data_IF_214094656129
#
_entry.id   IF_214094656129
#
_cell.length_a   1.000
_cell.length_b   1.000
_cell.length_c   1.000
_cell.angle_alpha   90.00
_cell.angle_beta   90.00
_cell.angle_gamma   90.00
#
_symmetry.space_group_name_H-M   'P 1'
#
loop_
_entity.id
_entity.type
_entity.pdbx_description
1 polymer ?
#
# COMPACT_ATOMS: atom_id res chain seq x y z
N UNK A 1 -31.05 -29.84 5.64
CA UNK A 1 -29.46 -28.89 4.96
C UNK A 1 -29.32 -27.37 4.84
N UNK A 2 -29.17 -26.56 5.03
CA UNK A 2 -28.85 -24.98 4.82
C UNK A 2 -28.15 -24.69 4.10
N UNK A 3 -29.03 -24.54 2.62
CA UNK A 3 -28.48 -23.75 1.82
C UNK A 3 -27.51 -22.40 1.67
N UNK A 4 -26.60 -22.47 2.66
CA UNK A 4 -25.54 -20.94 2.37
C UNK A 4 -25.55 -20.20 0.92
N UNK A 5 -26.77 -19.43 0.59
CA UNK A 5 -26.39 -18.52 -0.35
C UNK A 5 -25.53 -17.74 0.21
N UNK A 6 -24.32 -17.43 -1.01
CA UNK A 6 -23.93 -16.24 -1.00
C UNK A 6 -24.31 -14.99 -1.08
N UNK A 7 -23.94 -14.14 -0.10
CA UNK A 7 -24.59 -12.39 -0.54
C UNK A 7 -24.36 -12.39 -1.83
N UNK A 8 -25.67 -11.82 -2.60
CA UNK A 8 -25.39 -11.28 -3.57
C UNK A 8 -24.40 -9.80 -3.74
N UNK A 9 -23.25 -9.89 -4.21
CA UNK A 9 -22.70 -8.47 -4.21
C UNK A 9 -23.07 -7.67 -4.43
N UNK A 10 -23.34 -6.52 -4.14
CA UNK A 10 -23.88 -5.23 -4.65
C UNK A 10 -23.39 -4.62 -5.89
N UNK A 11 -24.17 -4.84 -6.84
CA UNK A 11 -23.74 -4.41 -8.07
C UNK A 11 -22.94 -3.29 -8.33
N UNK A 12 -22.37 -2.55 -8.06
CA UNK A 12 -21.79 -1.05 -7.48
C UNK A 12 -20.33 -1.28 -7.06
N UNK A 13 -19.58 -2.15 -6.90
CA UNK A 13 -18.42 -1.97 -6.18
C UNK A 13 -17.67 -1.14 -7.61
N UNK A 14 -17.15 0.38 -6.79
CA UNK A 14 -16.19 0.77 -7.85
C UNK A 14 -15.17 0.24 -8.30
N UNK A 15 -14.77 -0.21 -9.33
CA UNK A 15 -13.25 -0.97 -9.63
C UNK A 15 -12.05 -0.15 -9.98
N UNK A 16 -12.83 1.05 -10.04
CA UNK A 16 -11.42 2.52 -10.38
C UNK A 16 -12.09 4.23 -10.27
N UNK A 17 -11.18 4.77 -10.18
CA UNK A 17 -11.97 6.49 -9.88
C UNK A 17 -11.96 6.64 -11.26
N UNK A 18 -13.15 7.57 -11.11
CA UNK A 18 -12.98 8.78 -12.40
C UNK A 18 -12.03 10.00 -11.51
N UNK A 19 -11.79 10.87 -12.89
CA UNK A 19 -10.86 11.63 -12.28
C UNK A 19 -11.31 12.82 -11.78
N UNK A 20 -12.74 12.84 -11.50
CA UNK A 20 -13.47 13.81 -10.62
C UNK A 20 -13.14 13.29 -9.31
N UNK A 21 -13.73 12.11 -9.41
CA UNK A 21 -13.66 11.14 -8.04
C UNK A 21 -12.39 10.69 -7.31
N UNK A 22 -11.33 10.70 -8.38
CA UNK A 22 -9.47 11.04 -7.50
C UNK A 22 -9.42 12.38 -7.14
N UNK A 23 -9.97 13.72 -7.49
CA UNK A 23 -9.25 14.79 -7.13
C UNK A 23 -10.14 15.27 -5.55
N UNK A 24 -11.17 14.65 -5.60
CA UNK A 24 -12.02 15.14 -4.49
C UNK A 24 -11.38 14.26 -3.03
N UNK A 25 -11.32 13.04 -3.72
CA UNK A 25 -10.46 12.19 -2.78
C UNK A 25 -9.25 12.41 -2.23
N UNK A 26 -8.27 12.89 -2.74
CA UNK A 26 -7.04 13.51 -2.59
C UNK A 26 -6.86 14.88 -2.08
N UNK A 27 -8.25 15.69 -2.32
CA UNK A 27 -8.22 16.65 -1.38
C UNK A 27 -8.90 16.11 0.09
N UNK A 28 -10.32 15.15 0.14
CA UNK A 28 -10.20 15.14 1.55
C UNK A 28 -9.02 14.62 2.01
N UNK A 29 -8.69 13.90 1.30
CA UNK A 29 -7.10 12.54 2.48
C UNK A 29 -5.78 14.19 2.44
N UNK A 30 -6.20 15.31 1.92
CA UNK A 30 -5.08 15.81 2.30
C UNK A 30 -4.58 16.17 3.56
N UNK A 31 -5.26 16.44 4.76
CA UNK A 31 -4.72 16.79 5.80
C UNK A 31 -4.74 14.90 6.64
N UNK A 32 -4.39 14.07 5.89
CA UNK A 32 -4.84 12.79 5.94
C UNK A 32 -3.49 12.16 6.64
N UNK A 33 -3.10 11.20 7.75
CA UNK A 33 -1.49 10.69 7.83
C UNK A 33 -1.46 9.64 7.14
N UNK A 34 -2.52 9.03 6.36
CA UNK A 34 -2.52 8.38 5.44
C UNK A 34 -2.30 9.14 3.62
N UNK A 35 -2.49 10.05 3.67
CA UNK A 35 -2.05 10.91 2.59
C UNK A 35 -1.21 10.35 1.62
N UNK A 36 0.35 10.00 2.06
CA UNK A 36 1.13 9.60 1.59
C UNK A 36 1.14 8.23 1.10
N UNK A 37 0.49 7.42 1.41
CA UNK A 37 0.12 5.59 1.39
C UNK A 37 -0.79 6.07 -0.11
N UNK A 38 -1.89 6.75 0.20
CA UNK A 38 -3.14 6.93 -0.89
C UNK A 38 -2.53 7.49 -2.22
N UNK A 39 -1.47 8.69 -2.13
CA UNK A 39 -1.26 9.37 -3.04
C UNK A 39 0.22 8.61 -3.99
N UNK A 40 0.65 7.31 -2.88
CA UNK A 40 1.70 6.74 -3.68
C UNK A 40 1.10 5.59 -4.53
N UNK A 41 0.01 4.97 -3.79
CA UNK A 41 -0.88 3.87 -4.44
C UNK A 41 -0.81 4.78 -6.17
N UNK A 42 -1.48 5.95 -6.03
CA UNK A 42 -2.16 5.87 -7.47
C UNK A 42 -0.73 6.65 -8.36
N UNK A 43 0.42 6.50 -7.93
CA UNK A 43 1.66 7.21 -8.78
C UNK A 43 2.69 5.49 -8.60
N UNK A 44 1.70 4.55 -8.39
CA UNK A 44 2.56 3.98 -8.90
C UNK A 44 2.47 2.04 -8.77
N UNK A 45 1.02 2.13 -8.46
CA UNK A 45 0.11 0.64 -8.55
C UNK A 45 0.20 -0.48 -7.82
N UNK A 46 1.02 0.03 -6.81
CA UNK A 46 1.58 -1.53 -5.76
C UNK A 46 0.13 -2.07 -5.24
N UNK A 47 0.18 -2.84 -4.62
CA UNK A 47 -0.57 -3.75 -4.05
C UNK A 47 -0.78 -3.38 -2.35
N UNK A 48 -1.88 -3.19 -1.47
CA UNK A 48 -1.92 -3.16 -0.31
C UNK A 48 -0.75 -3.55 0.64
N UNK A 49 -0.34 -4.79 0.41
CA UNK A 49 0.39 -5.76 0.83
C UNK A 49 1.96 -5.49 0.73
N UNK A 50 1.89 -4.80 -0.34
CA UNK A 50 3.53 -4.09 -1.56
C UNK A 50 3.70 -3.13 -0.68
N UNK A 51 2.91 -2.35 -0.74
CA UNK A 51 2.81 -0.99 0.27
C UNK A 51 3.07 -1.11 1.71
N UNK A 52 2.52 -1.66 1.96
CA UNK A 52 2.64 -2.06 4.02
C UNK A 52 4.38 -3.21 4.23
N UNK A 53 4.36 -3.60 3.32
CA UNK A 53 6.38 -4.13 3.08
C UNK A 53 6.91 -2.93 2.47
N UNK A 54 7.04 -2.42 2.12
CA UNK A 54 7.84 -1.09 1.50
C UNK A 54 8.59 -1.02 2.46
N UNK A 55 10.11 -0.99 2.38
CA UNK A 55 11.45 -0.91 3.05
C UNK A 55 12.21 -0.13 1.95
N UNK A 56 13.14 0.62 2.51
CA UNK A 56 14.38 1.79 2.22
C UNK A 56 15.22 1.32 1.18
N UNK A 57 15.43 -0.26 1.76
CA UNK A 57 16.37 -0.86 0.01
C UNK A 57 15.64 -1.40 -1.17
N UNK A 58 14.27 -1.07 -1.31
CA UNK A 58 13.37 -1.11 -2.65
C UNK A 58 13.59 -0.08 -3.19
N UNK A 59 14.19 0.90 -2.57
CA UNK A 59 14.33 2.16 -3.39
C UNK A 59 15.39 2.55 -3.94
N UNK A 60 16.26 2.90 -5.10
CA UNK A 60 16.84 3.25 -6.02
C UNK A 60 16.83 4.59 -6.25
N UNK A 61 17.31 5.85 -5.36
CA UNK A 61 17.00 7.01 -5.28
C UNK A 61 17.85 7.77 -6.33
N UNK A 62 19.03 7.54 -6.84
CA UNK A 62 19.78 8.09 -8.19
C UNK A 62 18.87 7.36 -9.51
N UNK A 63 18.73 5.72 -9.47
CA UNK A 63 17.70 5.56 -11.15
C UNK A 63 16.43 6.25 -10.55
N UNK A 64 15.92 6.74 -9.34
CA UNK A 64 14.50 7.20 -8.91
C UNK A 64 13.30 5.87 -9.62
N UNK A 65 13.47 4.87 -8.71
CA UNK A 65 12.96 3.48 -9.01
C UNK A 65 12.82 2.74 -7.84
N UNK A 66 11.42 2.31 -7.78
CA UNK A 66 11.21 1.22 -6.83
C UNK A 66 10.80 -0.23 -7.08
N UNK A 67 11.33 -0.85 -6.58
CA UNK A 67 11.58 -2.55 -6.70
C UNK A 67 10.73 -3.06 -5.76
N UNK A 68 9.71 -4.05 -6.41
CA UNK A 68 8.80 -4.73 -6.20
C UNK A 68 9.25 -5.96 -6.07
N UNK A 69 9.99 -6.54 -4.09
CA UNK A 69 10.36 -7.78 -4.25
C UNK A 69 9.43 -9.04 -2.87
N UNK A 70 8.98 -7.86 -2.16
CA UNK A 70 8.27 -8.21 -0.92
C UNK A 70 6.94 -7.48 -0.75
N UNK A 71 6.26 -8.53 0.36
CA UNK A 71 4.71 -8.18 1.29
C UNK A 71 5.09 -8.03 2.62
N UNK A 72 4.18 -7.80 3.02
CA UNK A 72 3.24 -7.55 4.36
C UNK A 72 2.35 -7.36 4.92
N UNK A 73 2.07 -8.73 5.96
CA UNK A 73 0.48 -8.56 5.80
C UNK A 73 0.44 -9.08 7.34
N UNK A 74 -0.93 -8.75 7.95
CA UNK A 74 -1.09 -9.13 9.07
C UNK A 74 -2.46 -10.11 8.98
N UNK A 75 -1.86 -11.13 10.40
CA UNK A 75 -2.91 -12.20 9.99
C UNK A 75 -3.66 -12.33 10.91
N UNK A 76 -5.10 -11.23 11.11
CA UNK A 76 -5.88 -11.43 12.12
C UNK A 76 -6.07 -12.35 13.08
N UNK A 77 -6.70 -13.71 12.11
CA UNK A 77 -6.89 -14.80 13.08
C UNK A 77 -5.89 -15.50 13.93
N UNK A 78 -4.68 -14.94 13.75
CA UNK A 78 -3.10 -15.47 13.77
C UNK A 78 -2.56 -14.60 15.10
N UNK A 79 -2.53 -13.09 14.71
CA UNK A 79 -2.12 -12.01 15.74
C UNK A 79 -0.94 -11.57 15.24
N UNK A 80 -0.21 -12.23 14.17
CA UNK A 80 1.39 -12.04 13.64
C UNK A 80 1.46 -11.15 12.84
N UNK A 81 2.30 -10.76 12.26
CA UNK A 81 2.55 -9.94 10.82
C UNK A 81 3.50 -11.27 9.77
N UNK A 82 3.19 -11.25 8.90
CA UNK A 82 3.86 -12.49 7.85
C UNK A 82 4.43 -11.15 6.90
N UNK A 83 5.69 -11.69 6.72
CA UNK A 83 6.04 -11.22 5.32
C UNK A 83 6.21 -12.68 4.32
N UNK A 84 6.52 -12.00 3.10
CA UNK A 84 6.28 -13.05 2.17
C UNK A 84 7.04 -12.40 0.36
N UNK A 85 7.18 -13.06 -0.56
CA UNK A 85 7.01 -13.07 -1.73
C UNK A 85 5.70 -11.90 -2.27
N UNK A 86 5.83 -11.33 -3.69
CA UNK A 86 4.69 -11.17 -4.24
C UNK A 86 4.08 -12.38 -4.27
N UNK A 87 2.43 -11.81 -4.61
CA UNK A 87 1.82 -12.74 -5.31
C UNK A 87 1.91 -14.09 -5.88
N UNK A 88 2.22 -13.78 -7.16
CA UNK A 88 2.80 -14.08 -8.41
C UNK A 88 4.87 -13.86 -8.98
N UNK A 89 4.61 -14.84 -9.99
CA UNK A 89 5.88 -14.25 -10.12
C UNK A 89 6.25 -13.22 -11.23
N UNK A 90 4.92 -12.59 -11.94
CA UNK A 90 4.98 -11.48 -12.84
C UNK A 90 4.54 -10.00 -11.91
N UNK A 91 4.34 -10.67 -10.20
CA UNK A 91 4.47 -9.45 -9.45
C UNK A 91 6.00 -8.87 -8.98
N UNK A 92 6.92 -9.55 -9.28
CA UNK A 92 8.45 -8.66 -9.66
C UNK A 92 8.60 -7.99 -10.56
N UNK A 93 8.33 -6.18 -10.00
CA UNK A 93 8.59 -5.62 -11.08
C UNK A 93 9.61 -4.52 -10.28
N UNK A 94 9.99 -3.90 -10.81
CA UNK A 94 10.56 -2.28 -11.10
C UNK A 94 9.87 -1.16 -11.75
N UNK A 95 9.35 -0.43 -10.58
CA UNK A 95 8.48 0.92 -11.17
C UNK A 95 9.37 2.59 -11.31
N UNK A 96 9.53 2.96 -12.33
CA UNK A 96 9.80 4.64 -12.53
C UNK A 96 8.94 5.10 -11.28
N UNK A 97 9.70 6.09 -10.47
CA UNK A 97 9.13 7.03 -9.73
C UNK A 97 8.59 8.33 -10.47
N UNK A 98 7.57 8.35 -11.03
CA UNK A 98 7.32 9.68 -10.61
C UNK A 98 7.74 10.82 -10.22
N UNK A 99 7.73 12.18 -10.22
CA UNK A 99 8.35 13.35 -9.55
C UNK A 99 7.66 13.39 -8.19
N UNK A 100 6.31 13.21 -7.92
CA UNK A 100 5.25 13.15 -7.43
C UNK A 100 5.51 11.80 -6.26
N UNK A 101 5.42 10.66 -6.47
CA UNK A 101 5.78 9.52 -5.91
C UNK A 101 7.60 9.36 -5.39
N UNK A 102 8.50 10.45 -5.99
CA UNK A 102 10.01 10.78 -5.49
C UNK A 102 9.88 11.60 -4.61
N UNK A 103 8.98 12.52 -4.36
CA UNK A 103 8.76 13.54 -3.39
C UNK A 103 7.99 13.32 -2.31
N UNK A 104 7.08 12.18 -2.28
CA UNK A 104 6.12 11.51 -1.02
C UNK A 104 7.66 11.07 -0.35
N UNK A 105 8.08 10.00 -1.16
CA UNK A 105 8.95 9.07 -0.41
C UNK A 105 10.29 9.74 -0.17
N UNK A 106 10.96 10.81 -0.63
CA UNK A 106 11.96 11.71 -0.15
C UNK A 106 12.05 12.03 1.18
N UNK A 107 10.47 12.98 1.31
CA UNK A 107 9.62 13.62 2.22
C UNK A 107 9.60 12.14 3.68
N UNK A 108 9.01 11.04 3.43
CA UNK A 108 8.58 10.13 4.23
C UNK A 108 10.32 9.79 5.16
N UNK A 109 11.19 9.68 3.85
CA UNK A 109 12.79 9.38 4.31
C UNK A 109 13.93 10.52 5.58
N UNK A 110 13.44 11.81 5.31
CA UNK A 110 13.61 12.88 6.02
C UNK A 110 13.06 12.61 7.13
N UNK A 111 11.96 12.01 7.34
CA UNK A 111 11.02 12.40 8.59
C UNK A 111 10.89 10.49 8.89
N UNK A 112 12.10 10.06 8.53
CA UNK A 112 12.07 8.51 9.77
C UNK A 112 13.00 8.61 10.68
N UNK A 113 13.62 9.46 11.33
CA UNK A 113 14.09 9.23 12.63
C UNK A 113 13.52 10.02 13.27
N UNK A 114 12.47 10.42 13.35
CA UNK A 114 11.02 11.12 14.18
C UNK A 114 10.07 10.27 14.24
N UNK A 115 9.96 9.30 14.00
CA UNK A 115 8.82 8.16 14.21
C UNK A 115 9.26 7.41 15.87
N UNK A 116 8.43 7.14 16.21
CA UNK A 116 8.37 6.40 17.70
C UNK A 116 8.24 5.22 17.34
N UNK A 117 9.44 4.57 17.98
CA UNK A 117 9.90 2.90 18.20
C UNK A 117 8.78 2.29 18.73
N UNK A 118 8.76 0.71 17.84
CA UNK A 118 7.91 -0.10 18.84
C UNK A 118 8.46 -1.69 18.80
N UNK A 119 8.02 -2.26 19.85
CA UNK A 119 8.33 -3.92 19.60
C UNK A 119 8.44 -4.30 18.15
N UNK A 120 7.24 -4.24 17.95
CA UNK A 120 6.97 -4.89 16.20
C UNK A 120 7.93 -3.79 15.66
N UNK A 121 8.50 -3.02 15.00
CA UNK A 121 9.56 -2.31 14.47
C UNK A 121 11.18 -3.21 14.78
N UNK A 122 11.30 -3.74 15.89
CA UNK A 122 12.46 -4.64 16.39
C UNK A 122 12.24 -6.26 15.52
N UNK A 123 11.25 -6.48 15.14
CA UNK A 123 11.32 -7.58 14.40
C UNK A 123 12.13 -7.81 12.96
N UNK A 124 12.30 -8.79 12.75
CA UNK A 124 13.16 -9.29 11.61
C UNK A 124 12.00 -10.92 10.89
N UNK A 125 11.61 -10.33 9.85
CA UNK A 125 10.58 -11.43 9.23
C UNK A 125 11.13 -12.22 8.44
N UNK A 126 11.54 -13.35 7.96
CA UNK A 126 12.02 -14.84 7.60
C UNK A 126 10.88 -14.59 6.38
N UNK A 127 11.31 -15.41 5.09
CA UNK A 127 10.24 -15.96 3.91
C UNK A 127 11.58 -16.35 2.96
N UNK A 128 10.79 -16.91 2.13
CA UNK A 128 11.18 -17.70 1.00
C UNK A 128 10.84 -16.88 -0.19
N UNK A 129 12.50 -16.11 -1.29
CA UNK A 129 11.75 -15.93 -2.58
C UNK A 129 11.29 -16.63 -3.71
N UNK A 130 9.63 -16.18 -4.09
CA UNK A 130 9.22 -17.21 -5.08
C UNK A 130 10.27 -18.24 -6.23
N UNK A 131 11.34 -16.97 -6.65
CA UNK A 131 11.76 -16.80 -7.48
C UNK A 131 13.43 -17.81 -7.61
N UNK A 132 13.82 -17.50 -6.12
CA UNK A 132 15.48 -18.24 -6.03
C UNK A 132 15.44 -19.08 -5.51
N UNK A 133 14.02 -19.49 -4.85
CA UNK A 133 14.15 -20.18 -3.65
C UNK A 133 14.78 -19.97 -2.34
N UNK A 134 15.79 -18.65 -2.26
CA UNK A 134 16.68 -18.33 -1.11
C UNK A 134 15.69 -17.93 -0.37
N UNK A 135 15.94 -18.17 0.73
CA UNK A 135 15.79 -17.68 2.19
C UNK A 135 16.04 -16.22 2.54
N UNK A 136 15.16 -15.14 2.59
CA UNK A 136 15.04 -13.80 2.68
C UNK A 136 14.29 -12.83 3.63
N UNK A 137 14.81 -11.74 3.81
CA UNK A 137 14.43 -11.12 5.08
C UNK A 137 13.51 -9.65 4.96
N UNK A 138 12.66 -9.43 5.79
CA UNK A 138 12.41 -8.10 5.95
C UNK A 138 12.47 -7.97 7.36
N UNK A 139 13.13 -6.60 7.60
CA UNK A 139 13.38 -5.85 8.64
C UNK A 139 12.43 -4.83 9.03
N UNK A 140 12.12 -5.31 9.85
CA UNK A 140 10.36 -3.91 10.01
C UNK A 140 10.90 -2.92 10.47
N UNK A 141 12.13 -2.88 11.04
CA UNK A 141 12.76 -1.54 11.14
C UNK A 141 12.47 -0.62 9.98
N UNK A 142 13.12 -1.23 9.20
CA UNK A 142 13.45 -0.39 7.63
C UNK A 142 11.69 0.04 7.01
N UNK A 143 10.79 -0.35 7.22
CA UNK A 143 9.87 0.01 6.72
C UNK A 143 9.21 1.67 6.77
N UNK A 144 8.96 1.78 5.34
CA UNK A 144 8.59 3.27 5.00
C UNK A 144 7.32 4.13 5.54
N UNK A 145 6.68 2.76 5.53
CA UNK A 145 5.12 3.86 6.52
C UNK A 145 4.89 2.63 7.45
N UNK A 146 4.58 3.78 8.84
CA UNK A 146 4.53 3.43 10.04
C UNK A 146 3.82 4.47 10.55
N UNK A 147 2.96 4.08 11.73
CA UNK A 147 2.04 5.14 12.36
C UNK A 147 3.56 5.70 13.31
N UNK A 148 3.49 7.48 12.73
CA UNK A 148 4.68 8.03 13.77
C UNK A 148 4.67 7.83 15.27
N UNK A 149 3.21 8.07 15.47
CA UNK A 149 3.15 8.02 16.73
C UNK A 149 2.72 7.07 18.00
N UNK A 150 2.80 5.71 17.25
CA UNK A 150 3.28 4.76 17.66
C UNK A 150 3.98 3.64 17.32
N UNK A 151 4.60 3.82 16.53
CA UNK A 151 5.96 3.00 15.26
C UNK A 151 5.39 1.66 14.68
N UNK A 152 3.83 1.67 14.98
CA UNK A 152 3.30 0.05 14.20
C UNK A 152 3.00 0.39 12.86
N UNK A 153 2.91 -0.30 12.12
CA UNK A 153 2.90 -0.61 10.62
C UNK A 153 1.18 -0.81 10.77
N UNK A 154 0.58 0.24 9.37
CA UNK A 154 -0.67 -0.32 9.72
C UNK A 154 -1.04 -1.70 8.77
N UNK A 155 -2.45 -1.83 9.52
CA UNK A 155 -3.26 -2.99 9.13
C UNK A 155 -4.16 -2.65 8.03
N UNK A 156 -4.09 -3.78 7.00
CA UNK A 156 -5.02 -4.04 5.75
C UNK A 156 -6.35 -2.88 5.91
N UNK A 157 -6.70 -3.81 6.82
CA UNK A 157 -8.45 -2.95 7.87
C UNK A 157 -8.33 -1.77 7.87
N UNK A 158 -7.35 -1.74 8.40
CA UNK A 158 -7.05 0.30 9.03
C UNK A 158 -7.15 1.20 7.81
N UNK A 159 -6.57 0.74 6.76
CA UNK A 159 -6.67 1.50 5.35
C UNK A 159 -7.83 1.61 5.18
N UNK A 160 -8.52 0.72 4.72
CA UNK A 160 -10.37 0.21 4.31
C UNK A 160 -11.11 0.95 4.67
N UNK A 161 -10.71 1.06 6.20
CA UNK A 161 -11.93 1.91 7.58
C UNK A 161 -11.81 3.45 7.61
N UNK A 162 -10.07 3.74 6.77
CA UNK A 162 -10.48 5.29 6.93
C UNK A 162 -10.62 5.59 5.47
N UNK A 163 -10.24 5.11 4.78
CA UNK A 163 -10.49 5.01 3.67
C UNK A 163 -12.01 5.23 3.14
N UNK A 164 -12.89 4.65 3.59
CA UNK A 164 -14.47 5.29 3.74
C UNK A 164 -14.85 6.36 4.55
N UNK A 165 -14.63 6.80 5.24
CA UNK A 165 -14.40 7.88 6.11
C UNK A 165 -14.34 8.84 5.09
N UNK A 166 -12.73 9.11 4.67
CA UNK A 166 -12.55 9.91 3.61
C UNK A 166 -13.57 9.95 2.48
N UNK A 167 -14.05 9.04 1.92
CA UNK A 167 -15.22 8.93 0.81
C UNK A 167 -16.65 9.67 1.19
N UNK A 168 -16.60 9.05 2.54
CA UNK A 168 -17.71 9.84 3.04
C UNK A 168 -17.87 11.89 3.42
N UNK A 169 -16.69 12.08 3.70
CA UNK A 169 -16.33 13.34 3.68
C UNK A 169 -15.96 13.69 2.13
N UNK A 170 -16.04 13.21 1.68
CA UNK A 170 -15.94 13.92 -0.10
C UNK A 170 -16.82 13.40 -0.74
N UNK A 171 -17.79 12.97 -0.01
CA UNK A 171 -19.31 12.83 -0.91
C UNK A 171 -18.97 12.06 -2.19
N UNK A 172 -18.09 10.93 -2.02
CA UNK A 172 -18.16 9.90 -2.89
C UNK A 172 -18.62 8.48 -2.35
N UNK A 173 -18.72 7.53 -3.72
CA UNK A 173 -19.20 6.38 -3.38
C UNK A 173 -17.72 5.49 -2.56
N UNK A 174 -18.60 4.75 -1.38
CA UNK A 174 -16.96 4.10 -1.05
C UNK A 174 -16.57 3.04 -2.06
N UNK A 175 -15.20 3.04 -1.34
CA UNK A 175 -14.18 1.93 -2.29
C UNK A 175 -13.28 1.67 -1.70
N UNK A 176 -12.60 0.59 -2.00
CA UNK A 176 -11.40 -0.54 -1.13
C UNK A 176 -9.99 0.37 -1.60
N UNK A 177 -8.83 -0.09 -1.03
CA UNK A 177 -7.70 0.10 -1.20
C UNK A 177 -7.20 -0.25 -2.51
N UNK A 178 -7.54 -1.22 -3.15
CA UNK A 178 -7.63 -2.25 -4.48
C UNK A 178 -8.54 -1.18 -5.81
N UNK A 179 -8.72 -0.78 -5.50
CA UNK A 179 -9.38 0.54 -6.45
C UNK A 179 -8.40 1.65 -6.76
N UNK A 180 -7.93 2.21 -5.85
CA UNK A 180 -6.59 2.71 -6.06
C UNK A 180 -5.65 2.03 -7.29
N UNK A 181 -5.14 1.03 -6.87
CA UNK A 181 -4.77 0.24 -7.84
C UNK A 181 -5.04 0.06 -9.28
N UNK A 182 -6.43 -0.41 -9.27
CA UNK A 182 -6.96 -0.18 -10.45
C UNK A 182 -7.04 1.13 -11.29
N UNK A 183 -7.14 2.07 -10.24
CA UNK A 183 -7.04 3.49 -11.03
C UNK A 183 -5.95 3.68 -11.54
N UNK A 184 -4.68 3.90 -11.20
CA UNK A 184 -3.59 3.82 -11.58
C UNK A 184 -3.46 3.42 -13.07
N UNK A 185 -4.06 1.79 -13.03
CA UNK A 185 -3.99 0.97 -14.22
C UNK A 185 -4.74 1.53 -15.43
N UNK A 186 -5.61 2.24 -15.01
CA UNK A 186 -6.77 2.50 -16.06
C UNK A 186 -6.15 3.91 -16.95
N UNK A 187 -5.40 4.87 -15.59
CA UNK A 187 -4.85 6.12 -16.18
C UNK A 187 -3.28 5.97 -16.92
N UNK A 188 -2.58 4.77 -16.76
CA UNK A 188 -1.19 4.35 -17.52
C UNK A 188 -1.89 3.67 -18.92
N UNK A 189 -2.94 3.20 -18.93
CA UNK A 189 -3.78 2.80 -19.87
C UNK A 189 -4.23 3.72 -21.03
N UNK A 190 -4.61 5.15 -20.17
CA UNK A 190 -5.52 6.21 -20.95
C UNK A 190 -3.89 7.35 -21.92
N UNK A 191 -3.08 7.24 -21.03
CA UNK A 191 -1.94 8.07 -21.41
C UNK A 191 -0.94 6.76 -22.01
N UNK A 192 -1.09 5.86 -22.29
CA UNK A 192 -0.23 4.74 -23.60
C UNK A 192 0.48 4.45 -23.21
N UNK A 193 0.72 3.90 -21.72
CA UNK A 193 1.60 3.36 -21.10
C UNK A 193 1.20 1.99 -21.01
#
# INVERSE_FOLDING_TARGET
>A
GVRYTKPVRAVDDIKYLTVDEQEKFLEAAAQSHNYRQYALLLETGLRTAELIGLTWDSIDWKKRTLTVSKSLEYRHGQGYWRAGPPKTQKSYRTIPLTDKAYSILKSCYDEKDSRKESETLSQILEYIDSRTGEKKCLIMHDLVFVNWRTGEPAKNSSYDTHLYKLCDEAGIKRFCMHALRHTYATRAIERGV
#
